data_IF_493946764796
#
_entry.id   IF_493946764796
#
_cell.length_a   1.000
_cell.length_b   1.000
_cell.length_c   1.000
_cell.angle_alpha   90.00
_cell.angle_beta   90.00
_cell.angle_gamma   90.00
#
_symmetry.space_group_name_H-M   'P 1'
#
loop_
_entity.id
_entity.type
_entity.pdbx_description
1 polymer ?
#
# COMPACT_ATOMS: atom_id res chain seq x y z
N UNK A 1 3.46 18.85 8.28
CA UNK A 1 2.54 17.93 8.71
C UNK A 1 3.27 17.91 10.02
N UNK A 2 2.78 17.80 10.66
CA UNK A 2 2.93 17.41 12.77
C UNK A 2 2.40 16.64 12.78
N UNK A 3 2.90 15.29 13.16
CA UNK A 3 2.14 14.51 13.65
C UNK A 3 1.96 14.32 15.83
N UNK A 4 2.88 15.43 16.10
CA UNK A 4 2.78 15.09 17.76
C UNK A 4 1.38 15.83 18.24
N UNK A 5 0.10 16.45 17.66
CA UNK A 5 -0.70 15.78 18.06
C UNK A 5 -1.48 14.50 18.45
N UNK A 6 -0.93 13.82 17.12
CA UNK A 6 -1.78 12.58 17.39
C UNK A 6 -0.68 11.81 18.34
N UNK A 7 0.46 11.85 18.31
CA UNK A 7 1.22 10.86 19.70
C UNK A 7 1.08 11.22 21.39
N UNK A 8 0.52 12.95 21.37
CA UNK A 8 0.12 13.00 22.47
C UNK A 8 -1.29 12.48 22.83
N UNK A 9 -1.82 12.18 21.86
CA UNK A 9 -3.17 11.75 22.25
C UNK A 9 -3.19 10.69 21.77
N UNK A 10 -2.16 9.41 21.72
CA UNK A 10 -1.88 8.08 21.59
C UNK A 10 -2.67 7.41 20.83
N UNK A 11 -2.80 8.29 19.48
CA UNK A 11 -3.07 7.62 18.18
C UNK A 11 -2.47 6.90 17.53
N UNK A 12 -3.15 5.27 17.45
CA UNK A 12 -2.42 4.30 16.66
C UNK A 12 -2.72 4.83 15.01
N UNK A 13 -1.53 5.39 14.16
CA UNK A 13 -1.72 5.34 12.58
C UNK A 13 -0.89 4.44 11.85
N UNK A 14 -0.24 3.47 12.48
CA UNK A 14 0.46 2.61 11.78
C UNK A 14 0.22 1.31 12.89
N UNK A 15 0.13 -0.02 11.94
CA UNK A 15 -0.24 -0.85 12.02
C UNK A 15 0.66 -2.08 10.95
N UNK A 16 1.87 -2.80 11.58
CA UNK A 16 2.20 -4.30 10.91
C UNK A 16 1.17 -4.90 10.99
N UNK A 17 1.74 -6.21 10.01
CA UNK A 17 0.32 -7.11 9.91
C UNK A 17 0.83 -8.28 11.03
N UNK A 18 -0.61 -8.77 11.78
CA UNK A 18 -0.51 -9.54 13.32
C UNK A 18 -0.08 -10.69 12.69
N UNK A 19 -1.27 -11.44 11.87
CA UNK A 19 -1.68 -12.35 11.19
C UNK A 19 -0.39 -13.03 10.26
N UNK A 20 -0.29 -12.14 9.44
CA UNK A 20 0.71 -13.20 8.43
C UNK A 20 2.11 -13.55 8.79
N UNK A 21 2.23 -14.27 8.46
CA UNK A 21 3.74 -14.54 8.40
C UNK A 21 4.81 -14.28 7.29
N UNK A 22 5.92 -13.79 7.64
CA UNK A 22 6.60 -13.33 6.71
C UNK A 22 6.88 -14.75 5.65
N UNK A 23 7.79 -14.12 4.52
CA UNK A 23 8.41 -15.70 3.39
C UNK A 23 9.31 -15.56 4.18
N UNK A 24 10.19 -14.03 4.14
CA UNK A 24 11.37 -14.35 4.67
C UNK A 24 11.51 -12.54 5.46
N UNK A 25 12.28 -13.22 6.39
CA UNK A 25 12.13 -12.24 7.89
C UNK A 25 13.88 -11.53 7.48
N UNK A 26 13.79 -10.38 7.77
CA UNK A 26 15.23 -9.95 7.31
C UNK A 26 15.09 -9.00 8.46
N UNK A 27 16.89 -8.35 8.85
CA UNK A 27 16.90 -7.34 10.01
C UNK A 27 16.00 -6.36 9.96
N UNK A 28 15.84 -5.56 8.37
CA UNK A 28 14.87 -4.27 8.54
C UNK A 28 14.07 -3.97 8.00
N UNK A 29 13.56 -5.20 7.48
CA UNK A 29 12.21 -5.41 6.15
C UNK A 29 11.89 -6.54 6.25
N UNK A 30 10.37 -7.25 6.00
CA UNK A 30 10.00 -8.29 5.86
C UNK A 30 9.50 -8.63 4.57
N UNK A 31 9.53 -9.67 3.82
CA UNK A 31 8.86 -9.92 2.43
C UNK A 31 7.94 -10.84 2.65
N UNK A 32 6.82 -10.89 2.04
CA UNK A 32 5.64 -11.74 1.56
C UNK A 32 5.52 -12.25 0.47
N UNK A 33 5.89 -13.41 0.27
CA UNK A 33 5.79 -13.80 -1.07
C UNK A 33 4.15 -13.18 -1.86
N UNK A 34 3.19 -13.62 -1.17
CA UNK A 34 1.59 -13.58 -1.16
C UNK A 34 1.09 -12.26 -1.33
N UNK A 35 1.93 -11.38 -0.32
CA UNK A 35 1.77 -10.34 -0.09
C UNK A 35 0.58 -10.14 0.91
N UNK A 36 0.73 -8.76 1.95
CA UNK A 36 -0.45 -8.84 2.61
C UNK A 36 -1.02 -7.42 2.47
N UNK A 37 -2.30 -7.34 3.19
CA UNK A 37 -3.42 -6.59 2.90
C UNK A 37 -2.93 -5.62 4.34
N UNK A 38 -3.22 -6.35 5.56
CA UNK A 38 -3.27 -5.81 6.79
C UNK A 38 -2.61 -5.16 7.28
N UNK A 39 -1.38 -4.26 6.30
CA UNK A 39 -0.66 -3.17 7.20
C UNK A 39 -1.02 -1.49 6.52
N UNK A 40 -1.22 -1.17 7.51
CA UNK A 40 -1.29 0.36 7.42
C UNK A 40 -0.27 1.53 7.91
N UNK A 41 0.08 2.04 7.53
CA UNK A 41 1.43 3.23 7.62
C UNK A 41 1.00 4.62 7.15
N UNK A 42 -0.39 5.19 8.15
CA UNK A 42 -0.47 6.78 7.93
C UNK A 42 0.66 7.07 7.86
N UNK A 43 0.61 8.56 7.25
CA UNK A 43 1.29 9.49 7.34
C UNK A 43 2.84 9.21 7.14
N UNK A 44 3.42 8.09 6.36
CA UNK A 44 4.84 7.96 6.97
C UNK A 44 5.55 8.59 5.69
N UNK A 45 4.51 8.91 4.62
CA UNK A 45 5.43 9.25 3.49
C UNK A 45 5.00 10.89 3.43
N UNK A 46 5.98 11.52 2.80
CA UNK A 46 6.10 13.52 2.73
C UNK A 46 4.43 13.86 1.53
N UNK A 47 3.92 12.61 0.96
CA UNK A 47 2.93 13.27 0.05
C UNK A 47 1.77 13.16 1.31
N UNK A 48 0.73 14.15 1.01
CA UNK A 48 -0.42 15.25 1.41
C UNK A 48 -1.31 14.51 0.90
N UNK A 49 -2.95 14.61 1.58
CA UNK A 49 -3.98 13.75 1.37
C UNK A 49 -4.54 14.91 0.75
N UNK A 50 -4.55 14.59 -0.96
CA UNK A 50 -4.92 15.10 -2.01
C UNK A 50 -6.58 15.42 -2.13
N UNK A 51 -7.36 14.57 -2.14
CA UNK A 51 -8.35 13.96 -2.45
C UNK A 51 -9.60 13.25 -1.02
N UNK A 52 -11.29 13.58 -1.11
CA UNK A 52 -11.86 13.71 -0.07
C UNK A 52 -11.85 12.11 0.00
N UNK A 53 -11.64 11.56 -0.96
CA UNK A 53 -11.59 9.88 -0.84
C UNK A 53 -10.77 9.06 -0.01
N UNK A 54 -9.63 9.85 -0.16
CA UNK A 54 -8.13 9.90 0.44
C UNK A 54 -8.32 10.11 1.61
N UNK A 55 -8.89 11.07 2.39
CA UNK A 55 -9.32 11.70 3.75
C UNK A 55 -10.00 10.73 4.18
N UNK A 56 -11.43 10.51 3.48
CA UNK A 56 -12.34 9.34 3.97
C UNK A 56 -11.68 7.88 4.59
N UNK A 57 -10.59 7.56 3.45
CA UNK A 57 -10.19 6.71 3.66
C UNK A 57 -9.01 6.46 4.90
N UNK A 58 -8.62 7.83 5.13
CA UNK A 58 -7.32 7.89 6.48
C UNK A 58 -8.38 7.93 7.35
N UNK A 59 -9.79 8.28 7.53
CA UNK A 59 -10.01 8.77 9.12
C UNK A 59 -10.82 7.57 9.12
N UNK A 60 -11.09 6.24 8.15
CA UNK A 60 -11.68 5.30 8.39
C UNK A 60 -10.36 4.23 8.97
N UNK A 61 -9.52 4.24 8.54
CA UNK A 61 -8.10 3.26 8.94
C UNK A 61 -8.02 3.98 10.32
N UNK A 62 -7.70 5.02 11.28
CA UNK A 62 -7.63 5.91 12.00
C UNK A 62 -8.70 5.37 13.06
N UNK A 63 -9.85 5.57 12.85
CA UNK A 63 -11.37 4.79 13.51
C UNK A 63 -10.55 3.27 13.62
N UNK A 64 -10.51 2.35 12.27
CA UNK A 64 -10.28 0.87 12.95
C UNK A 64 -9.45 0.91 13.68
N UNK A 65 -8.16 1.65 13.60
CA UNK A 65 -6.71 1.15 14.53
C UNK A 65 -6.77 1.31 16.08
N UNK A 66 -8.27 2.38 16.31
CA UNK A 66 -8.50 3.17 17.47
C UNK A 66 -9.98 2.72 18.10
N UNK A 67 -10.21 1.58 18.26
CA UNK A 67 -11.43 0.93 18.73
C UNK A 67 -11.74 1.62 19.98
N UNK A 68 -10.98 2.36 21.05
CA UNK A 68 -11.43 3.10 22.14
C UNK A 68 -11.52 4.14 21.99
N UNK A 69 -11.58 4.71 20.71
CA UNK A 69 -12.04 6.68 20.56
C UNK A 69 -13.44 6.45 20.53
N UNK A 70 -14.01 7.59 21.41
CA UNK A 70 -15.36 8.11 21.44
C UNK A 70 -15.51 9.03 20.15
N UNK A 71 -16.62 9.26 19.74
CA UNK A 71 -16.94 10.12 18.55
C UNK A 71 -17.30 11.53 18.22
N UNK A 72 -17.31 12.16 19.33
CA UNK A 72 -16.28 13.49 19.86
C UNK A 72 -14.68 13.92 19.80
N UNK A 73 -13.96 12.46 20.64
CA UNK A 73 -12.60 12.52 20.17
C UNK A 73 -12.49 12.09 18.75
N UNK A 74 -12.81 11.47 18.06
CA UNK A 74 -12.52 10.98 16.61
C UNK A 74 -12.34 12.34 15.86
N UNK A 75 -13.96 13.05 15.96
CA UNK A 75 -14.40 14.57 15.60
C UNK A 75 -13.31 15.17 15.22
N UNK A 76 -12.47 15.94 16.97
CA UNK A 76 -11.40 16.46 16.94
C UNK A 76 -10.33 16.23 16.30
N UNK A 77 -9.72 15.06 16.03
CA UNK A 77 -8.76 14.31 15.34
C UNK A 77 -9.02 14.65 14.04
N UNK A 78 -10.33 14.20 13.76
CA UNK A 78 -10.49 14.70 12.25
C UNK A 78 -10.70 16.00 11.63
N UNK A 79 -11.28 16.90 12.98
CA UNK A 79 -11.32 18.50 12.20
C UNK A 79 -9.20 18.62 12.60
N UNK A 80 -8.24 17.86 13.13
CA UNK A 80 -6.67 18.67 13.00
C UNK A 80 -6.37 18.16 11.60
N UNK A 81 -6.43 16.99 11.24
CA UNK A 81 -6.36 16.10 9.52
C UNK A 81 -6.86 16.81 8.95
N UNK A 82 -7.89 17.14 8.73
CA UNK A 82 -8.49 18.06 7.59
C UNK A 82 -8.27 19.24 7.55
N UNK A 83 -7.80 19.97 8.60
CA UNK A 83 -7.22 21.48 8.60
C UNK A 83 -5.88 21.42 7.61
N UNK A 84 -5.78 22.10 6.53
CA UNK A 84 -4.43 22.42 6.10
C UNK A 84 -3.51 23.18 6.57
N UNK A 85 -3.84 23.98 8.14
CA UNK A 85 -2.62 23.97 8.65
C UNK A 85 -1.95 23.22 8.98
N UNK A 86 -2.32 22.02 10.02
CA UNK A 86 -1.77 21.20 9.93
C UNK A 86 -0.77 20.11 9.24
N UNK A 87 -0.92 20.77 7.91
CA UNK A 87 -0.05 19.94 6.67
C UNK A 87 -0.30 18.63 6.40
N UNK A 88 -1.31 17.69 6.71
CA UNK A 88 -2.27 16.52 6.43
C UNK A 88 -2.54 16.68 4.95
N UNK A 89 -3.54 17.47 4.45
CA UNK A 89 -4.33 18.05 3.45
C UNK A 89 -3.54 19.27 2.63
N UNK A 90 -4.14 18.99 1.40
CA UNK A 90 -3.62 19.91 0.76
C UNK A 90 -4.56 20.80 0.32
N UNK A 91 -5.91 20.78 0.12
CA UNK A 91 -7.59 21.72 -0.35
C UNK A 91 -8.09 21.66 1.14
N UNK A 92 -9.07 23.04 1.07
CA UNK A 92 -9.83 22.85 1.93
C UNK A 92 -11.17 22.41 2.07
N UNK A 93 -11.57 21.89 2.75
CA UNK A 93 -12.74 20.74 3.46
C UNK A 93 -13.95 21.99 4.45
N UNK A 94 -15.29 21.54 3.56
CA UNK A 94 -15.93 22.63 4.91
C UNK A 94 -16.30 21.89 6.32
N UNK A 95 -16.25 22.25 7.32
CA UNK A 95 -16.47 21.64 8.87
C UNK A 95 -17.60 20.40 8.45
N UNK A 96 -18.86 20.96 8.04
CA UNK A 96 -20.10 20.13 7.98
C UNK A 96 -19.64 18.55 6.80
N UNK A 97 -18.79 18.62 6.23
CA UNK A 97 -18.49 17.49 5.43
C UNK A 97 -17.58 16.71 6.07
N UNK A 98 -16.81 16.95 6.83
CA UNK A 98 -15.80 16.41 7.69
C UNK A 98 -16.89 15.78 8.55
N UNK A 99 -17.60 16.32 9.43
CA UNK A 99 -18.78 15.83 10.39
C UNK A 99 -19.27 15.03 10.13
N UNK A 100 -19.77 14.78 8.79
CA UNK A 100 -20.84 13.85 7.44
C UNK A 100 -19.73 12.88 7.92
N UNK A 101 -18.46 12.79 6.76
CA UNK A 101 -17.59 11.69 6.90
C UNK A 101 -17.36 10.69 8.42
N UNK A 102 -16.97 11.62 9.49
CA UNK A 102 -17.17 11.09 11.26
C UNK A 102 -18.26 10.03 11.32
N UNK A 103 -19.56 10.48 11.16
CA UNK A 103 -20.55 10.36 11.66
C UNK A 103 -20.71 8.96 10.57
N UNK A 104 -20.79 8.78 9.28
CA UNK A 104 -20.63 7.66 8.56
C UNK A 104 -19.77 6.56 8.59
N UNK A 105 -18.84 7.21 9.23
CA UNK A 105 -17.87 6.30 9.93
C UNK A 105 -17.72 5.64 10.94
N UNK A 106 -18.35 6.48 11.67
CA UNK A 106 -18.49 5.89 13.37
C UNK A 106 -19.93 4.68 13.40
N UNK A 107 -20.44 4.92 12.01
CA UNK A 107 -21.85 4.29 11.88
C UNK A 107 -21.59 2.85 11.34
N UNK A 108 -20.16 2.81 10.68
CA UNK A 108 -19.43 1.61 10.12
C UNK A 108 -18.91 0.54 11.45
N UNK A 109 -20.06 -0.73 11.38
CA UNK A 109 -19.24 -1.99 11.97
C UNK A 109 -17.95 -2.60 11.23
N UNK A 110 -16.66 -2.23 11.95
CA UNK A 110 -15.32 -2.48 11.36
C UNK A 110 -14.97 -3.88 12.03
N UNK A 111 -15.95 -4.79 11.70
CA UNK A 111 -15.56 -6.62 11.99
C UNK A 111 -14.16 -6.79 10.58
N UNK A 112 -14.34 -6.35 10.13
CA UNK A 112 -13.13 -6.30 9.11
C UNK A 112 -12.50 -5.28 8.51
N UNK A 113 -10.90 -5.23 8.63
CA UNK A 113 -10.19 -4.48 8.27
C UNK A 113 -10.27 -4.05 7.17
N UNK A 114 -10.02 -2.45 7.08
CA UNK A 114 -10.42 -1.64 5.84
C UNK A 114 -8.77 -1.94 4.90
N UNK A 115 -9.79 -2.25 3.55
CA UNK A 115 -9.16 -2.89 2.03
C UNK A 115 -7.79 -2.06 2.34
N UNK A 116 -6.87 -2.32 1.73
CA UNK A 116 -5.02 -1.59 1.56
C UNK A 116 -4.96 -2.16 0.42
N UNK A 117 -3.78 -1.20 -0.49
CA UNK A 117 -3.10 -1.96 -1.72
C UNK A 117 -2.19 -3.23 -0.88
N UNK A 118 -2.02 -3.83 -1.53
CA UNK A 118 -1.19 -5.40 -1.19
C UNK A 118 0.11 -4.90 -1.18
N UNK A 119 1.02 -5.04 0.02
CA UNK A 119 2.05 -5.52 0.31
C UNK A 119 3.30 -6.34 0.02
N UNK A 120 3.89 -6.23 -0.49
CA UNK A 120 5.23 -7.50 -0.48
C UNK A 120 6.49 -7.15 0.20
N UNK A 121 6.43 -6.12 0.75
CA UNK A 121 7.74 -5.93 1.47
C UNK A 121 7.38 -4.87 2.01
N UNK A 122 7.66 -5.21 3.99
CA UNK A 122 7.60 -4.48 4.72
C UNK A 122 8.50 -3.47 5.45
N UNK A 123 9.69 -2.86 5.70
CA UNK A 123 10.29 -2.38 6.34
C UNK A 123 9.79 -1.45 7.67
N UNK A 124 10.65 -2.47 8.77
CA UNK A 124 10.57 -2.10 10.02
C UNK A 124 11.01 -0.71 10.50
N UNK A 125 9.93 -0.40 11.75
CA UNK A 125 9.62 0.85 11.87
C UNK A 125 11.30 1.38 12.15
N UNK A 126 12.41 0.60 12.97
CA UNK A 126 13.53 1.19 12.91
C UNK A 126 14.64 0.43 11.99
N UNK A 127 14.94 0.75 11.33
CA UNK A 127 15.88 0.59 10.00
C UNK A 127 16.92 1.98 9.75
N UNK A 128 17.88 2.10 9.86
CA UNK A 128 18.98 2.83 9.21
C UNK A 128 18.81 2.65 7.78
N UNK A 129 18.21 2.13 6.83
CA UNK A 129 17.97 2.01 5.20
C UNK A 129 17.68 3.87 4.97
N UNK A 130 18.77 4.14 3.81
CA UNK A 130 18.45 5.16 3.06
C UNK A 130 17.27 4.89 1.95
N UNK A 131 16.32 5.84 1.33
CA UNK A 131 15.28 5.74 0.77
C UNK A 131 16.13 4.94 -0.90
N UNK A 132 17.13 5.28 -1.24
CA UNK A 132 17.84 4.54 -2.34
C UNK A 132 18.19 3.01 -2.09
N UNK A 133 18.68 2.55 -0.75
CA UNK A 133 18.72 1.09 -0.59
C UNK A 133 17.30 0.44 0.00
N UNK A 134 15.99 1.53 0.26
CA UNK A 134 14.62 0.34 0.38
C UNK A 134 14.05 0.55 -0.93
N UNK A 135 14.38 1.47 -1.82
CA UNK A 135 14.02 0.89 -3.48
C UNK A 135 15.16 0.21 -4.21
N UNK A 136 16.15 -0.35 -3.98
CA UNK A 136 16.93 -1.40 -4.71
C UNK A 136 16.76 -2.56 -3.90
N UNK A 137 15.89 -2.63 -2.37
CA UNK A 137 15.26 -3.51 -1.91
C UNK A 137 14.14 -4.47 -2.64
N UNK A 138 13.51 -3.18 -3.12
CA UNK A 138 11.80 -3.93 -3.26
C UNK A 138 12.27 -4.17 -5.06
N UNK A 139 12.91 -3.79 -5.98
CA UNK A 139 13.28 -3.52 -6.96
C UNK A 139 14.43 -5.13 -7.17
N UNK A 140 14.98 -5.35 -6.08
CA UNK A 140 15.65 -7.02 -5.99
C UNK A 140 14.48 -7.89 -6.08
N UNK A 141 13.63 -7.47 -5.02
CA UNK A 141 12.64 -8.54 -4.54
C UNK A 141 11.25 -9.13 -5.49
N UNK A 142 11.29 -7.53 -5.38
CA UNK A 142 9.70 -7.97 -7.11
C UNK A 142 10.02 -7.73 -8.34
N UNK A 143 11.28 -6.70 -8.52
CA UNK A 143 11.94 -6.49 -10.00
C UNK A 143 12.34 -8.05 -10.96
N UNK A 144 12.58 -9.00 -10.10
CA UNK A 144 13.00 -10.09 -10.20
C UNK A 144 12.30 -11.40 -10.45
N UNK A 145 11.11 -10.79 -10.43
CA UNK A 145 10.06 -11.88 -10.53
C UNK A 145 9.59 -12.44 -11.67
N UNK A 146 9.86 -11.99 -12.89
CA UNK A 146 9.32 -11.84 -14.70
C UNK A 146 11.00 -11.11 -14.91
N UNK A 147 12.03 -11.59 -15.70
CA UNK A 147 12.85 -10.88 -16.30
C UNK A 147 12.80 -12.20 -17.35
N UNK A 148 11.85 -11.76 -18.44
CA UNK A 148 12.12 -12.93 -19.21
C UNK A 148 13.71 -12.92 -19.63
N UNK A 149 14.22 -14.35 -19.87
CA UNK A 149 15.45 -14.25 -21.00
C UNK A 149 15.49 -14.70 -22.25
N UNK A 150 16.31 -14.58 -22.82
CA UNK A 150 16.45 -14.25 -24.18
C UNK A 150 15.77 -16.49 -24.56
N UNK A 151 16.89 -17.01 -23.81
CA UNK A 151 16.38 -18.65 -23.88
C UNK A 151 15.27 -19.04 -23.22
N UNK A 152 14.44 -18.21 -22.46
CA UNK A 152 12.75 -18.49 -22.17
C UNK A 152 11.61 -18.09 -23.62
N UNK A 153 12.19 -16.93 -24.03
CA UNK A 153 11.95 -16.72 -25.53
C UNK A 153 12.14 -17.73 -26.36
N UNK A 154 13.03 -18.25 -26.56
CA UNK A 154 13.74 -19.07 -27.43
C UNK A 154 13.01 -20.76 -27.61
N UNK A 155 12.84 -21.42 -25.97
CA UNK A 155 12.35 -22.35 -25.59
C UNK A 155 11.00 -22.17 -25.74
N UNK A 156 10.08 -20.84 -25.68
CA UNK A 156 8.89 -20.78 -25.74
C UNK A 156 8.21 -21.47 -27.37
N UNK A 157 9.63 -20.05 -28.25
CA UNK A 157 9.22 -20.34 -29.69
C UNK A 157 9.61 -22.45 -29.97
N UNK A 158 9.74 -23.05 -29.39
CA UNK A 158 10.49 -24.58 -30.08
C UNK A 158 9.00 -25.27 -29.76
N UNK A 159 8.15 -25.04 -27.77
CA UNK A 159 7.01 -25.31 -27.77
C UNK A 159 6.05 -24.73 -28.97
N UNK A 160 6.04 -23.85 -29.01
CA UNK A 160 5.09 -23.66 -29.89
C UNK A 160 4.89 -24.15 -31.75
N UNK A 161 6.31 -24.40 -32.35
CA UNK A 161 6.56 -24.93 -33.45
C UNK A 161 5.89 -26.70 -32.83
N UNK A 162 6.60 -26.94 -31.56
CA UNK A 162 6.20 -28.78 -31.96
C UNK A 162 4.60 -28.70 -31.88
N UNK A 163 4.05 -27.58 -31.06
CA UNK A 163 2.63 -27.96 -31.29
C UNK A 163 2.19 -27.77 -32.43
N UNK A 164 2.86 -27.48 -33.54
CA UNK A 164 2.22 -27.04 -34.48
C UNK A 164 1.52 -25.88 -35.22
N UNK A 165 1.82 -24.72 -33.81
CA UNK A 165 1.21 -23.40 -34.03
C UNK A 165 2.21 -22.65 -34.70
N UNK A 166 1.39 -21.69 -34.95
CA UNK A 166 2.19 -20.21 -35.47
C UNK A 166 3.28 -19.45 -34.93
N UNK A 167 3.98 -19.19 -34.66
CA UNK A 167 5.08 -18.57 -33.90
C UNK A 167 5.03 -16.64 -34.40
N UNK A 168 4.40 -16.27 -33.41
CA UNK A 168 3.93 -14.99 -33.16
C UNK A 168 4.09 -13.95 -31.68
N UNK A 169 4.48 -13.49 -32.02
CA UNK A 169 5.16 -12.27 -30.81
C UNK A 169 4.12 -12.09 -29.62
N UNK A 170 2.67 -12.05 -29.80
CA UNK A 170 1.55 -12.23 -29.18
C UNK A 170 1.46 -13.28 -28.67
N UNK A 171 1.63 -14.51 -29.25
CA UNK A 171 1.19 -16.40 -28.93
C UNK A 171 2.71 -16.27 -27.89
N UNK A 172 3.84 -16.15 -27.82
CA UNK A 172 4.92 -16.06 -26.82
C UNK A 172 4.86 -15.22 -25.25
N UNK A 173 4.02 -13.87 -25.99
CA UNK A 173 3.60 -13.16 -24.86
C UNK A 173 2.72 -13.59 -23.73
N UNK A 174 1.62 -14.04 -24.62
CA UNK A 174 0.39 -15.28 -23.78
C UNK A 174 1.29 -16.20 -23.26
N UNK A 175 2.18 -17.16 -23.63
CA UNK A 175 2.41 -18.28 -22.92
C UNK A 175 3.66 -17.64 -22.02
N UNK A 176 4.57 -16.87 -22.07
CA UNK A 176 5.03 -15.98 -21.24
C UNK A 176 4.68 -15.32 -19.97
N UNK A 177 3.52 -15.25 -20.36
CA UNK A 177 2.42 -14.13 -19.60
C UNK A 177 2.86 -12.68 -18.99
N UNK A 178 3.39 -12.71 -20.55
CA UNK A 178 4.10 -11.07 -20.61
C UNK A 178 3.45 -9.77 -21.38
N UNK A 179 4.26 -8.90 -22.15
CA UNK A 179 3.50 -7.84 -22.98
C UNK A 179 4.20 -8.43 -24.26
N UNK A 180 4.04 -8.04 -25.20
CA UNK A 180 4.53 -7.67 -26.70
C UNK A 180 5.78 -7.29 -26.31
N UNK A 181 5.72 -6.05 -26.08
CA UNK A 181 6.79 -5.33 -25.84
C UNK A 181 7.86 -5.51 -25.37
N UNK A 182 7.66 -6.57 -24.50
CA UNK A 182 8.77 -7.27 -23.56
C UNK A 182 9.43 -8.37 -24.48
N UNK A 183 8.61 -9.05 -25.51
CA UNK A 183 9.36 -9.94 -26.25
C UNK A 183 10.41 -9.18 -27.49
N UNK A 184 9.81 -7.92 -27.50
CA UNK A 184 10.39 -7.05 -28.74
C UNK A 184 11.62 -6.40 -28.04
N UNK A 185 12.12 -6.44 -26.72
CA UNK A 185 13.05 -5.45 -26.53
C UNK A 185 14.50 -6.65 -26.54
#
# INVERSE_FOLDING_TARGET
RNTKYLDNKRIVYRRDPINDKPTVEATYWDHYADGTYECYQLFRSRAKITTYKSLKWHLLVLWYLNPQLEQEEFTDIADVISSKQHGFTTFKIHPEMVRRMVYEISMLDLDEPPKNKLRKVIFKLINPLSIEDKLRIVGTIIGRAKKIHEDDIYQCMLDIHDAGKKITATQIALWLECSTRTIHR
#
